data_IF_976044193549
#
_entry.id   IF_976044193549
#
_cell.length_a   1.000
_cell.length_b   1.000
_cell.length_c   1.000
_cell.angle_alpha   90.00
_cell.angle_beta   90.00
_cell.angle_gamma   90.00
#
_symmetry.space_group_name_H-M   'P 1'
#
loop_
_entity.id
_entity.type
_entity.pdbx_description
1 polymer ?
#
# COMPACT_ATOMS: atom_id res chain seq x y z
N UNK A 1 21.57 85.17 -13.03
CA UNK A 1 22.49 84.93 -12.24
C UNK A 1 22.35 84.67 -10.46
N UNK A 2 22.18 83.76 -10.30
CA UNK A 2 22.02 83.32 -8.81
C UNK A 2 23.19 82.88 -8.64
N UNK A 3 23.45 84.04 -6.95
CA UNK A 3 24.30 83.81 -6.17
C UNK A 3 24.71 82.37 -5.30
N UNK A 4 25.97 82.31 -5.30
CA UNK A 4 26.63 80.71 -3.88
C UNK A 4 26.97 81.82 -2.65
N UNK A 5 26.56 81.31 -1.65
CA UNK A 5 27.40 81.54 -0.72
C UNK A 5 26.74 80.00 0.71
N UNK A 6 27.11 79.77 1.45
CA UNK A 6 28.60 79.14 1.86
C UNK A 6 28.53 77.94 2.69
N UNK A 7 29.71 76.69 2.94
CA UNK A 7 29.62 75.71 3.57
C UNK A 7 29.25 75.98 5.03
N UNK A 8 28.58 75.03 5.63
CA UNK A 8 28.43 74.99 7.37
C UNK A 8 26.95 74.43 7.96
N UNK A 9 26.87 73.31 7.72
CA UNK A 9 25.96 72.93 9.25
C UNK A 9 26.66 71.19 8.89
N UNK A 10 27.66 71.11 10.01
CA UNK A 10 28.28 69.09 10.29
C UNK A 10 27.03 68.87 10.80
N UNK A 11 25.95 68.08 10.50
CA UNK A 11 25.24 66.98 11.64
C UNK A 11 25.69 66.04 11.85
N UNK A 12 26.53 65.90 13.23
CA UNK A 12 27.33 65.03 14.04
C UNK A 12 26.52 63.70 13.60
N UNK A 13 27.48 62.58 13.13
CA UNK A 13 26.82 61.19 13.21
C UNK A 13 27.58 60.22 14.30
N UNK A 14 26.66 60.70 15.00
CA UNK A 14 26.94 59.71 16.33
C UNK A 14 28.38 58.46 16.38
N UNK A 15 29.92 58.86 16.43
CA UNK A 15 30.25 57.56 16.74
C UNK A 15 29.72 56.35 17.72
N UNK A 16 29.77 55.19 17.21
CA UNK A 16 29.36 54.08 17.50
C UNK A 16 30.56 53.31 18.36
N UNK A 17 30.79 53.29 19.54
CA UNK A 17 31.74 52.85 20.29
C UNK A 17 32.52 51.44 19.75
N UNK A 18 34.35 51.78 19.35
CA UNK A 18 34.78 50.37 18.84
C UNK A 18 34.04 48.98 19.31
N UNK A 19 34.00 49.02 20.31
CA UNK A 19 33.63 47.83 21.47
C UNK A 19 32.20 46.77 20.66
N UNK A 20 31.51 47.73 20.22
CA UNK A 20 30.02 47.28 19.71
C UNK A 20 30.42 46.81 17.92
N UNK A 21 31.47 47.28 17.55
CA UNK A 21 31.88 46.78 16.06
C UNK A 21 32.05 45.35 15.70
N UNK A 22 31.24 44.54 15.47
CA UNK A 22 30.97 42.83 15.20
C UNK A 22 32.14 42.75 14.77
N UNK A 23 33.79 41.97 15.00
CA UNK A 23 34.72 41.63 14.03
C UNK A 23 33.71 40.51 13.03
N UNK A 24 33.71 40.94 11.76
CA UNK A 24 33.20 40.03 10.78
C UNK A 24 34.43 39.01 10.54
N UNK A 25 34.42 38.03 11.38
CA UNK A 25 35.29 36.86 10.97
C UNK A 25 34.38 36.19 9.68
N UNK A 26 35.52 36.81 8.42
CA UNK A 26 34.89 35.96 7.13
C UNK A 26 34.45 34.15 6.85
N UNK A 27 33.39 34.13 6.93
CA UNK A 27 33.17 32.71 6.47
C UNK A 27 33.05 32.56 4.98
N UNK A 28 33.85 33.10 4.24
CA UNK A 28 34.16 32.93 2.70
C UNK A 28 34.19 31.36 2.66
N UNK A 29 33.31 30.50 1.83
CA UNK A 29 33.66 29.44 0.89
C UNK A 29 33.12 27.72 1.39
N UNK A 30 33.36 28.29 2.33
CA UNK A 30 32.83 26.08 2.92
C UNK A 30 30.95 26.09 2.25
N UNK A 31 30.24 27.16 3.23
CA UNK A 31 28.58 27.31 3.29
C UNK A 31 28.19 27.41 1.28
N UNK A 32 28.90 28.22 0.54
CA UNK A 32 28.02 28.47 -1.05
C UNK A 32 28.48 26.97 -1.47
N UNK A 33 29.33 26.49 -1.17
CA UNK A 33 29.56 24.94 -2.02
C UNK A 33 28.89 23.62 -1.44
N UNK A 34 28.61 23.70 -0.17
CA UNK A 34 27.85 22.95 0.34
C UNK A 34 26.20 23.14 0.54
N UNK A 35 25.47 24.48 0.21
CA UNK A 35 24.47 24.87 -0.46
C UNK A 35 24.09 24.59 -1.77
N UNK A 36 25.33 24.91 -2.59
CA UNK A 36 25.25 24.62 -4.32
C UNK A 36 24.95 23.06 -4.37
N UNK A 37 26.42 22.52 -3.61
CA UNK A 37 25.95 20.86 -3.89
C UNK A 37 24.74 20.39 -3.21
N UNK A 38 24.12 20.58 -2.39
CA UNK A 38 22.79 20.32 -1.77
C UNK A 38 21.73 20.59 -2.90
N UNK A 39 21.76 21.61 -3.88
CA UNK A 39 20.94 22.24 -4.09
C UNK A 39 21.02 21.61 -5.87
N UNK A 40 22.53 21.59 -5.97
CA UNK A 40 22.61 20.80 -7.43
C UNK A 40 22.45 18.81 -7.15
N UNK A 41 22.69 18.65 -6.08
CA UNK A 41 22.25 17.16 -5.78
C UNK A 41 20.34 17.32 -5.84
N UNK A 42 19.91 18.52 -5.25
CA UNK A 42 18.75 18.46 -5.01
C UNK A 42 18.00 18.24 -6.66
N UNK A 43 18.96 19.11 -7.69
CA UNK A 43 18.04 19.28 -9.22
C UNK A 43 18.68 18.10 -9.90
N UNK A 44 19.72 17.15 -9.61
CA UNK A 44 19.99 16.19 -10.72
C UNK A 44 19.20 14.76 -9.96
N UNK A 45 18.42 14.67 -8.44
CA UNK A 45 17.43 14.11 -8.26
C UNK A 45 16.44 14.70 -9.75
N UNK A 46 16.31 16.34 -9.62
CA UNK A 46 15.02 16.34 -10.56
C UNK A 46 14.98 15.99 -12.11
N UNK A 47 16.25 15.49 -12.26
CA UNK A 47 16.72 14.98 -13.66
C UNK A 47 15.83 13.40 -13.68
N UNK A 48 15.35 12.89 -12.69
CA UNK A 48 15.03 11.66 -12.94
C UNK A 48 13.87 11.44 -12.89
N UNK A 49 13.03 11.53 -13.87
CA UNK A 49 11.72 11.11 -14.33
C UNK A 49 11.38 9.92 -14.37
N UNK A 50 10.99 9.51 -13.38
CA UNK A 50 11.10 7.76 -12.95
C UNK A 50 10.00 7.51 -14.29
N UNK A 51 10.65 6.20 -14.99
CA UNK A 51 9.69 5.74 -15.94
C UNK A 51 7.89 4.98 -15.22
N UNK A 52 7.92 5.75 -14.19
CA UNK A 52 6.54 5.14 -13.49
C UNK A 52 5.62 6.19 -13.23
N UNK A 53 4.32 6.29 -12.87
CA UNK A 53 3.53 7.72 -13.18
C UNK A 53 3.97 7.63 -11.50
N UNK A 54 3.64 9.24 -10.95
CA UNK A 54 3.70 10.08 -9.85
C UNK A 54 2.62 9.95 -9.09
N UNK A 55 2.07 9.44 -8.05
CA UNK A 55 0.52 9.10 -7.56
C UNK A 55 0.89 10.01 -6.24
N UNK A 56 0.47 10.71 -6.13
CA UNK A 56 -0.35 11.73 -4.37
C UNK A 56 -1.15 10.95 -3.97
N UNK A 57 -0.94 10.41 -2.69
CA UNK A 57 -2.29 9.85 -1.83
C UNK A 57 -2.70 10.84 -0.89
N UNK A 58 -3.89 11.11 -0.55
CA UNK A 58 -4.14 12.10 1.17
C UNK A 58 -4.92 11.90 1.55
N UNK A 59 -5.67 11.44 3.26
CA UNK A 59 -6.58 11.75 3.72
C UNK A 59 -6.70 13.49 4.21
N UNK A 60 -8.05 13.66 3.70
CA UNK A 60 -8.16 15.39 3.66
C UNK A 60 -9.14 16.03 4.80
N UNK A 61 -10.14 14.75 5.42
CA UNK A 61 -11.02 14.96 6.02
C UNK A 61 -12.09 16.17 5.96
N UNK A 62 -12.80 16.11 4.53
CA UNK A 62 -13.18 17.73 4.19
C UNK A 62 -12.20 18.07 3.02
N UNK A 63 -12.46 17.98 2.02
CA UNK A 63 -11.77 18.66 0.65
C UNK A 63 -11.87 19.91 0.78
N UNK A 64 -12.79 20.05 0.35
CA UNK A 64 -13.72 21.41 0.31
C UNK A 64 -13.16 22.30 1.18
N UNK A 65 -12.80 22.80 2.03
CA UNK A 65 -12.25 23.37 3.16
C UNK A 65 -9.95 23.97 2.91
N UNK A 66 -10.03 22.79 1.99
CA UNK A 66 -8.44 22.80 1.96
C UNK A 66 -8.21 23.13 0.33
N UNK A 67 -9.31 23.00 -0.71
CA UNK A 67 -8.84 23.41 -2.23
C UNK A 67 -7.82 24.92 -2.45
N UNK A 68 -8.05 26.08 -1.57
CA UNK A 68 -7.33 27.06 -2.12
C UNK A 68 -5.62 26.44 -1.56
N UNK A 69 -5.31 25.77 -0.68
CA UNK A 69 -4.23 25.13 0.04
C UNK A 69 -3.85 24.13 -1.32
N UNK A 70 -4.59 23.30 -1.71
CA UNK A 70 -4.20 22.66 -2.53
C UNK A 70 -3.86 22.92 -4.08
N UNK A 71 -4.62 24.23 -4.08
CA UNK A 71 -4.38 25.26 -5.08
C UNK A 71 -2.82 25.48 -5.41
N UNK A 72 -2.62 26.19 -3.96
CA UNK A 72 -1.50 26.88 -4.00
C UNK A 72 -0.42 25.95 -4.13
N UNK A 73 -0.74 24.39 -3.50
CA UNK A 73 0.44 23.32 -3.51
C UNK A 73 0.70 22.98 -4.60
N UNK A 74 -0.10 22.50 -5.68
CA UNK A 74 -0.03 22.45 -7.06
C UNK A 74 0.73 23.56 -8.32
N UNK A 75 0.28 24.65 -7.59
CA UNK A 75 1.19 25.67 -8.59
C UNK A 75 2.74 26.18 -7.35
N UNK A 76 2.54 25.62 -6.31
CA UNK A 76 4.11 26.10 -6.03
C UNK A 76 5.22 24.90 -5.85
N UNK A 77 4.74 24.33 -5.65
CA UNK A 77 5.61 22.61 -5.06
C UNK A 77 6.06 21.95 -6.86
N UNK A 78 6.41 21.69 -7.16
CA UNK A 78 6.68 20.97 -8.28
C UNK A 78 6.34 19.39 -8.15
N UNK A 79 6.20 18.29 -6.70
CA UNK A 79 5.77 17.33 -6.70
C UNK A 79 4.18 17.21 -7.03
N UNK A 80 3.39 18.24 -6.70
CA UNK A 80 2.21 18.30 -7.15
C UNK A 80 2.20 18.53 -8.39
N UNK A 81 2.65 19.64 -8.97
CA UNK A 81 2.32 19.81 -10.38
C UNK A 81 2.81 19.08 -11.42
N UNK A 82 4.07 18.63 -10.78
CA UNK A 82 4.28 17.10 -11.85
C UNK A 82 3.76 15.79 -11.43
N UNK A 83 2.91 15.76 -10.63
CA UNK A 83 2.55 14.54 -10.32
C UNK A 83 1.76 14.03 -11.15
N UNK A 84 1.35 12.57 -11.77
CA UNK A 84 0.71 12.32 -12.62
C UNK A 84 -1.01 11.57 -11.97
N UNK A 85 -1.25 11.63 -11.05
CA UNK A 85 -2.26 11.52 -9.77
C UNK A 85 -2.13 11.95 -9.07
N UNK A 86 -3.82 12.76 -8.42
CA UNK A 86 -3.44 13.10 -7.10
C UNK A 86 -4.91 11.93 -6.91
N UNK A 87 -4.99 11.25 -5.05
CA UNK A 87 -5.88 10.06 -4.99
C UNK A 87 -6.51 10.96 -3.42
N UNK A 88 -7.44 11.39 -3.14
CA UNK A 88 -8.14 12.05 -1.38
C UNK A 88 -8.94 11.36 -1.42
N UNK A 89 -8.88 10.80 -0.07
CA UNK A 89 -10.02 10.24 0.95
C UNK A 89 -10.33 10.91 1.99
N UNK A 90 -11.66 10.73 2.20
CA UNK A 90 -12.43 11.23 3.13
C UNK A 90 -12.56 12.53 2.79
N UNK A 91 -13.40 12.86 1.30
CA UNK A 91 -13.68 14.20 1.24
C UNK A 91 -14.84 14.93 1.25
N UNK A 92 -15.22 14.35 1.69
CA UNK A 92 -17.24 14.81 2.61
C UNK A 92 -17.60 15.47 1.77
N UNK A 93 -17.62 14.92 0.11
CA UNK A 93 -18.26 15.50 -1.00
C UNK A 93 -19.70 14.94 -1.06
N UNK A 94 -20.43 15.84 -1.40
CA UNK A 94 -22.43 14.87 -1.39
C UNK A 94 -22.52 15.73 -3.11
N UNK A 95 -23.62 15.38 -3.50
CA UNK A 95 -23.98 15.95 -5.14
C UNK A 95 -24.11 17.15 -4.86
N UNK A 96 -24.45 18.18 -4.04
CA UNK A 96 -24.86 19.97 -4.23
C UNK A 96 -23.73 20.39 -4.11
N UNK A 97 -22.47 19.68 -3.90
CA UNK A 97 -21.39 20.57 -4.14
C UNK A 97 -21.17 20.57 -5.74
N UNK A 98 -21.01 21.60 -6.13
CA UNK A 98 -20.45 21.69 -7.99
C UNK A 98 -19.00 21.28 -8.09
N UNK A 99 -18.93 20.49 -8.87
CA UNK A 99 -17.19 19.83 -9.29
C UNK A 99 -16.24 21.25 -9.34
N UNK A 100 -16.89 22.45 -10.10
CA UNK A 100 -16.37 23.70 -10.42
C UNK A 100 -15.56 23.80 -8.78
N UNK A 101 -16.01 23.52 -7.64
CA UNK A 101 -15.00 24.07 -6.52
C UNK A 101 -13.90 23.02 -6.10
N UNK A 102 -13.98 21.81 -6.74
CA UNK A 102 -13.06 20.20 -6.60
C UNK A 102 -12.25 20.71 -7.69
N UNK A 103 -12.35 21.59 -8.91
CA UNK A 103 -11.28 21.88 -9.58
C UNK A 103 -9.86 22.21 -9.68
N UNK A 104 -8.63 21.77 -10.01
CA UNK A 104 -7.60 21.82 -9.55
C UNK A 104 -6.83 22.26 -11.15
N UNK A 105 -6.50 23.35 -11.46
CA UNK A 105 -5.41 23.61 -12.81
C UNK A 105 -4.44 22.69 -13.01
N UNK A 106 -4.82 21.92 -14.30
CA UNK A 106 -4.04 21.45 -15.47
C UNK A 106 -4.43 19.26 -14.85
N UNK A 107 -5.69 19.40 -14.01
CA UNK A 107 -5.93 17.93 -13.52
C UNK A 107 -7.50 17.91 -14.08
N UNK A 108 -8.17 16.61 -14.39
CA UNK A 108 -8.82 16.22 -14.46
C UNK A 108 -9.65 15.32 -13.26
N UNK A 109 -10.43 16.64 -12.54
CA UNK A 109 -11.11 16.01 -11.44
C UNK A 109 -12.45 14.76 -11.69
N UNK A 110 -12.40 13.51 -10.98
CA UNK A 110 -13.30 12.43 -11.16
C UNK A 110 -13.59 12.27 -9.72
N UNK A 111 -14.72 12.35 -10.12
CA UNK A 111 -15.51 12.17 -7.67
C UNK A 111 -16.23 11.09 -8.09
N UNK A 112 -15.87 10.12 -7.19
CA UNK A 112 -16.81 9.04 -6.22
C UNK A 112 -17.63 9.52 -5.22
N UNK A 113 -18.92 9.98 -5.05
CA UNK A 113 -19.90 10.10 -3.96
C UNK A 113 -20.04 9.46 -3.04
N UNK A 114 -20.04 9.13 -1.90
CA UNK A 114 -21.06 8.14 -1.15
C UNK A 114 -22.84 8.57 -1.52
N UNK A 115 -23.39 7.88 -2.11
CA UNK A 115 -24.61 8.02 -2.23
C UNK A 115 -25.19 7.18 -0.54
N UNK A 116 -25.23 8.72 0.38
CA UNK A 116 -25.94 8.46 1.60
C UNK A 116 -26.77 6.71 1.61
N UNK A 117 -27.21 6.76 0.49
CA UNK A 117 -27.97 4.77 0.91
C UNK A 117 -27.25 4.06 0.83
N UNK A 118 -25.90 3.86 0.21
CA UNK A 118 -25.15 2.78 -0.14
C UNK A 118 -24.43 2.63 1.46
N UNK A 119 -25.10 1.96 1.95
CA UNK A 119 -24.53 1.36 3.37
C UNK A 119 -23.09 0.30 3.08
N UNK A 120 -22.31 0.71 3.26
CA UNK A 120 -20.86 -0.58 3.34
C UNK A 120 -21.56 -1.87 3.22
N UNK A 121 -21.97 -2.29 1.85
CA UNK A 121 -22.71 -3.99 2.10
C UNK A 121 -21.32 -5.00 2.46
N UNK A 122 -21.08 -5.75 3.74
CA UNK A 122 -20.43 -6.48 4.38
C UNK A 122 -20.44 -7.46 3.21
N UNK A 123 -19.36 -7.37 2.48
CA UNK A 123 -19.41 -8.83 1.92
C UNK A 123 -19.39 -10.29 2.59
N UNK A 124 -20.27 -11.13 2.38
CA UNK A 124 -20.15 -12.08 3.49
C UNK A 124 -19.24 -13.22 3.50
N UNK A 125 -19.05 -13.30 4.53
CA UNK A 125 -17.94 -14.20 4.31
C UNK A 125 -17.63 -15.67 4.02
N UNK A 126 -17.19 -15.88 3.07
CA UNK A 126 -16.67 -16.94 2.29
C UNK A 126 -16.12 -18.17 2.69
N UNK A 127 -16.87 -19.38 2.96
CA UNK A 127 -15.94 -20.29 3.77
C UNK A 127 -15.31 -21.51 2.48
N UNK A 128 -14.09 -21.69 2.53
CA UNK A 128 -13.33 -22.44 2.26
C UNK A 128 -12.63 -23.63 3.05
N UNK A 129 -13.21 -25.43 2.40
CA UNK A 129 -12.61 -26.78 2.66
C UNK A 129 -11.03 -26.90 2.21
N UNK A 130 -10.32 -27.32 2.99
CA UNK A 130 -8.38 -26.95 3.11
C UNK A 130 -8.38 -28.02 3.72
N UNK A 131 -7.55 -29.20 3.07
CA UNK A 131 -6.95 -30.25 3.49
C UNK A 131 -5.94 -29.81 4.55
N UNK A 132 -6.01 -30.54 5.72
CA UNK A 132 -5.08 -30.26 6.90
C UNK A 132 -3.93 -31.56 6.80
N UNK A 133 -2.68 -31.34 6.53
CA UNK A 133 -1.63 -31.77 5.99
C UNK A 133 -0.33 -31.52 7.44
N UNK A 134 -0.74 -32.66 8.75
CA UNK A 134 -0.17 -32.53 10.08
C UNK A 134 1.16 -33.85 9.69
N UNK A 135 1.89 -33.72 10.22
CA UNK A 135 2.83 -34.64 10.22
C UNK A 135 2.04 -36.44 10.72
N UNK A 136 0.92 -36.06 11.50
CA UNK A 136 0.36 -37.51 12.16
C UNK A 136 -0.49 -38.17 10.74
N UNK A 137 -0.98 -37.05 10.03
CA UNK A 137 -1.83 -36.94 8.75
C UNK A 137 -1.11 -38.16 7.47
N UNK A 138 0.30 -37.10 7.35
CA UNK A 138 1.17 -37.92 6.49
C UNK A 138 1.76 -38.91 7.20
N UNK A 139 1.76 -39.65 7.87
CA UNK A 139 2.32 -40.54 8.53
C UNK A 139 1.34 -41.97 8.75
N UNK A 140 0.31 -41.90 8.86
CA UNK A 140 -1.17 -41.98 8.61
C UNK A 140 -1.14 -42.41 6.93
N UNK A 141 -1.24 -41.43 6.03
CA UNK A 141 -0.83 -41.97 4.97
C UNK A 141 -0.02 -42.87 4.36
N UNK A 142 1.35 -42.58 5.19
CA UNK A 142 2.29 -43.40 4.66
C UNK A 142 2.37 -45.00 4.63
N UNK A 143 1.43 -45.29 5.99
CA UNK A 143 1.39 -46.47 6.46
C UNK A 143 0.26 -46.85 5.39
N UNK A 144 -0.79 -46.24 5.27
CA UNK A 144 -1.89 -46.70 4.28
C UNK A 144 -1.26 -47.26 2.66
N UNK A 145 -0.27 -46.29 2.11
CA UNK A 145 0.33 -46.94 0.58
C UNK A 145 1.30 -47.70 1.03
N UNK A 146 2.01 -47.94 2.30
CA UNK A 146 3.30 -49.56 2.92
C UNK A 146 2.02 -50.30 2.91
N UNK A 147 1.21 -50.52 3.10
CA UNK A 147 0.11 -51.78 3.25
C UNK A 147 -0.80 -51.92 2.11
N UNK A 148 -0.75 -51.12 0.61
CA UNK A 148 -1.38 -51.61 -0.40
C UNK A 148 -0.38 -52.26 -1.33
N UNK A 149 -1.41 -53.23 -1.29
CA UNK A 149 -1.27 -53.93 -2.23
C UNK A 149 -0.91 -53.38 -4.25
N UNK A 150 0.24 -52.25 -4.73
CA UNK A 150 0.32 -52.07 -5.56
C UNK A 150 0.41 -52.64 -6.95
N UNK A 151 0.87 -53.92 -6.60
CA UNK A 151 0.83 -55.11 -7.92
C UNK A 151 -0.67 -55.29 -8.11
N UNK A 152 -1.50 -55.97 -7.56
CA UNK A 152 -3.01 -56.02 -7.39
C UNK A 152 -3.70 -55.08 -8.10
N UNK A 153 -3.18 -53.72 -7.74
CA UNK A 153 -3.37 -52.48 -8.40
C UNK A 153 -3.33 -52.60 -9.64
N UNK A 154 -2.18 -52.66 -10.22
CA UNK A 154 -1.75 -52.97 -11.33
C UNK A 154 -1.80 -53.45 -12.34
N UNK A 155 -2.42 -55.24 -11.89
CA UNK A 155 -2.64 -56.37 -12.23
C UNK A 155 -4.09 -56.30 -13.40
N UNK A 156 -5.26 -55.69 -13.08
CA UNK A 156 -6.07 -55.55 -13.94
C UNK A 156 -6.88 -55.12 -15.16
N UNK A 157 -5.66 -54.16 -15.96
CA UNK A 157 -5.73 -53.60 -17.05
C UNK A 157 -4.60 -53.42 -18.28
N UNK A 158 -4.63 -54.88 -19.17
CA UNK A 158 -4.13 -54.41 -20.19
C UNK A 158 -4.47 -53.50 -20.96
N UNK A 159 -3.56 -52.44 -21.71
CA UNK A 159 -3.35 -51.03 -22.53
C UNK A 159 -4.19 -50.15 -22.24
N UNK A 160 -4.97 -50.05 -21.64
CA UNK A 160 -5.54 -48.92 -20.93
C UNK A 160 -4.47 -47.71 -19.81
N UNK A 161 -4.10 -47.42 -20.25
CA UNK A 161 -3.33 -45.93 -19.48
C UNK A 161 -4.08 -45.43 -18.94
N UNK A 162 -5.08 -44.68 -19.79
CA UNK A 162 -6.14 -43.68 -19.17
C UNK A 162 -6.80 -44.37 -18.09
N UNK A 163 -7.54 -45.46 -17.89
CA UNK A 163 -8.12 -46.32 -16.93
C UNK A 163 -7.25 -46.53 -15.85
N UNK A 164 -6.41 -47.35 -15.92
CA UNK A 164 -5.10 -47.07 -15.06
C UNK A 164 -5.00 -46.07 -14.00
N UNK A 165 -4.89 -44.63 -14.86
CA UNK A 165 -4.18 -43.66 -13.93
C UNK A 165 -5.68 -43.24 -13.08
N UNK A 166 -6.62 -43.07 -14.06
CA UNK A 166 -7.90 -43.60 -12.97
C UNK A 166 -8.32 -43.67 -12.18
N UNK A 167 -7.70 -44.98 -12.08
CA UNK A 167 -8.41 -46.48 -11.00
C UNK A 167 -7.17 -45.52 -10.09
N UNK A 168 -6.09 -45.75 -10.33
CA UNK A 168 -5.14 -45.13 -9.20
C UNK A 168 -5.29 -43.78 -8.79
N UNK A 169 -6.01 -42.71 -9.09
CA UNK A 169 -6.01 -41.66 -8.92
C UNK A 169 -7.25 -41.42 -7.96
N UNK A 170 -8.19 -42.14 -8.30
CA UNK A 170 -9.35 -42.76 -7.22
C UNK A 170 -8.90 -43.81 -5.62
N UNK A 171 -7.91 -44.07 -5.88
CA UNK A 171 -7.76 -45.09 -4.95
C UNK A 171 -6.75 -43.89 -3.84
N UNK A 172 -5.74 -42.90 -4.98
CA UNK A 172 -5.04 -42.31 -4.15
C UNK A 172 -5.90 -40.97 -3.65
N UNK A 173 -7.00 -40.68 -3.58
CA UNK A 173 -7.77 -39.59 -3.45
C UNK A 173 -8.23 -40.59 -2.12
N UNK A 174 -9.15 -41.43 -2.67
CA UNK A 174 -9.91 -41.96 -1.58
C UNK A 174 -8.77 -42.04 -0.14
N UNK A 175 -7.12 -43.01 0.04
CA UNK A 175 -6.49 -43.04 0.96
C UNK A 175 -6.26 -41.39 1.64
N UNK A 176 -6.29 -40.25 0.84
CA UNK A 176 -6.17 -38.84 0.84
C UNK A 176 -7.36 -38.34 1.72
N UNK A 177 -8.84 -38.88 1.34
CA UNK A 177 -9.74 -38.39 1.80
C UNK A 177 -9.84 -39.43 3.97
N UNK A 178 -9.63 -40.49 3.78
CA UNK A 178 -9.81 -41.22 4.53
C UNK A 178 -8.38 -40.91 6.06
N UNK A 179 -7.44 -40.29 5.36
CA UNK A 179 -5.90 -39.76 6.37
C UNK A 179 -5.87 -38.52 6.60
N UNK A 180 -6.63 -37.77 5.75
CA UNK A 180 -6.00 -36.31 5.80
C UNK A 180 -7.22 -35.12 6.08
N UNK A 181 -6.99 -35.11 7.35
CA UNK A 181 -8.68 -34.07 7.85
C UNK A 181 -8.91 -32.63 6.95
N UNK A 182 -10.10 -32.93 6.59
CA UNK A 182 -10.67 -31.52 5.84
C UNK A 182 -10.87 -30.49 6.97
N UNK A 183 -10.72 -29.23 6.79
CA UNK A 183 -10.88 -27.80 7.54
C UNK A 183 -11.65 -27.00 7.21
N UNK A 184 -12.25 -26.87 7.78
CA UNK A 184 -13.39 -25.56 7.23
C UNK A 184 -12.68 -24.34 7.40
N UNK A 185 -12.47 -23.26 6.90
CA UNK A 185 -11.70 -21.76 6.97
C UNK A 185 -12.38 -21.06 6.39
N UNK A 186 -13.09 -19.54 7.59
CA UNK A 186 -13.61 -18.63 7.22
C UNK A 186 -12.90 -17.45 6.08
N UNK A 187 -13.30 -17.40 5.30
CA UNK A 187 -11.88 -16.03 4.18
C UNK A 187 -12.89 -14.74 4.31
N UNK A 188 -12.33 -14.24 4.94
CA UNK A 188 -13.01 -12.51 5.32
C UNK A 188 -12.55 -12.24 4.01
N UNK A 189 -13.19 -11.33 2.75
CA UNK A 189 -13.12 -10.30 1.51
C UNK A 189 -11.79 -9.56 1.49
N UNK A 190 -11.66 -8.83 2.65
CA UNK A 190 -10.97 -7.92 3.28
C UNK A 190 -9.95 -8.15 3.64
N UNK A 191 -9.04 -9.51 3.72
CA UNK A 191 -8.12 -10.14 4.54
C UNK A 191 -6.75 -9.60 3.82
N UNK A 192 -6.25 -8.32 4.19
CA UNK A 192 -4.94 -7.93 3.30
C UNK A 192 -3.89 -9.14 3.47
N UNK A 193 -3.23 -9.33 2.22
CA UNK A 193 -1.93 -10.52 1.80
C UNK A 193 -1.44 -10.36 2.62
N UNK A 194 -0.46 -9.19 3.33
CA UNK A 194 0.29 -9.19 4.76
C UNK A 194 -0.13 -9.50 6.05
N UNK A 195 -1.45 -9.77 6.39
CA UNK A 195 -1.59 -10.18 7.64
C UNK A 195 -1.87 -11.96 7.68
N UNK A 196 -0.75 -11.94 7.68
CA UNK A 196 0.05 -13.90 8.20
C UNK A 196 -0.60 -14.21 9.38
N UNK A 197 -0.56 -15.45 9.73
CA UNK A 197 -0.81 -16.08 10.65
C UNK A 197 0.00 -15.53 12.18
N UNK A 198 1.53 -15.39 11.94
CA UNK A 198 2.46 -14.69 13.14
C UNK A 198 1.34 -13.52 13.28
N UNK A 199 1.00 -12.54 13.01
CA UNK A 199 0.80 -11.28 12.46
C UNK A 199 -0.95 -10.99 13.40
N UNK A 200 -1.95 -12.53 13.63
CA UNK A 200 -3.09 -12.70 14.66
C UNK A 200 -2.47 -13.55 15.35
N UNK A 201 -1.17 -14.42 15.80
CA UNK A 201 -0.94 -14.66 16.85
C UNK A 201 -0.59 -13.00 17.82
N UNK A 202 -0.10 -12.78 17.64
CA UNK A 202 0.30 -11.02 17.76
C UNK A 202 -0.82 -10.16 18.25
N UNK A 203 -1.76 -9.71 17.42
CA UNK A 203 -2.90 -9.64 17.35
C UNK A 203 -3.82 -9.97 18.46
N UNK A 204 -3.85 -11.75 18.84
CA UNK A 204 -4.73 -12.19 19.49
C UNK A 204 -3.65 -11.90 21.39
N UNK A 205 -2.43 -11.94 21.12
CA UNK A 205 -1.64 -12.00 22.38
C UNK A 205 -1.81 -10.28 22.95
N UNK A 206 -2.20 -9.55 21.93
CA UNK A 206 -2.28 -8.03 22.29
C UNK A 206 -3.50 -8.17 22.49
N UNK A 207 -4.73 -8.88 22.44
CA UNK A 207 -6.01 -8.85 23.08
C UNK A 207 -6.19 -9.30 23.99
N UNK A 208 -5.01 -10.41 24.80
CA UNK A 208 -5.40 -11.04 25.80
C UNK A 208 -4.89 -10.01 26.77
N UNK A 209 -3.61 -9.06 26.60
CA UNK A 209 -2.87 -8.52 27.23
C UNK A 209 -3.71 -7.06 27.83
N UNK A 210 -4.18 -6.62 26.84
CA UNK A 210 -5.42 -5.59 26.81
C UNK A 210 -6.70 -6.41 27.88
N UNK A 211 -7.58 -7.56 28.23
CA UNK A 211 -8.19 -7.82 28.82
C UNK A 211 -7.65 -8.37 30.11
N UNK A 212 -6.13 -8.49 30.47
CA UNK A 212 -5.30 -8.69 31.70
C UNK A 212 -5.43 -7.31 32.09
N UNK A 213 -5.26 -6.30 31.84
CA UNK A 213 -5.46 -5.02 32.07
C UNK A 213 -3.83 -4.58 32.20
N UNK A 214 -2.98 -5.29 31.75
CA UNK A 214 -1.01 -5.37 31.27
C UNK A 214 -1.04 -4.37 30.70
N UNK A 215 -1.23 -2.85 30.69
CA UNK A 215 -0.73 -1.76 30.22
C UNK A 215 0.93 -1.90 29.37
N UNK A 216 1.40 -2.16 29.84
CA UNK A 216 2.58 -2.38 29.31
C UNK A 216 3.43 -3.57 28.28
N UNK A 217 2.86 -4.64 28.67
CA UNK A 217 2.69 -5.74 27.71
C UNK A 217 1.93 -5.31 26.48
N UNK A 218 0.37 -4.77 26.95
CA UNK A 218 0.03 -4.06 25.87
C UNK A 218 0.97 -2.88 24.87
N UNK A 219 1.45 -2.43 25.30
CA UNK A 219 2.95 -1.41 24.50
C UNK A 219 3.61 -2.01 24.12
N UNK A 220 4.52 -3.31 24.59
CA UNK A 220 5.40 -3.93 24.40
C UNK A 220 5.27 -5.15 22.85
N UNK A 221 3.85 -5.08 22.56
CA UNK A 221 2.71 -6.25 21.68
C UNK A 221 2.96 -5.26 21.00
N UNK A 222 2.21 -4.16 20.96
CA UNK A 222 2.23 -3.06 20.54
C UNK A 222 3.09 -2.62 19.11
N UNK A 223 4.63 -2.32 20.37
CA UNK A 223 5.88 -2.25 19.31
C UNK A 223 5.84 -3.49 18.17
N UNK A 224 5.95 -4.86 18.90
CA UNK A 224 5.83 -5.56 18.08
C UNK A 224 5.51 -5.79 16.92
N UNK A 225 4.04 -5.79 17.08
CA UNK A 225 2.84 -5.65 16.15
C UNK A 225 3.18 -4.63 15.21
N UNK A 226 3.99 -3.51 15.18
CA UNK A 226 4.35 -2.33 14.35
C UNK A 226 5.42 -2.89 13.43
N UNK A 227 6.65 -3.58 13.99
CA UNK A 227 7.78 -4.28 13.03
C UNK A 227 7.23 -5.06 12.31
N UNK A 228 6.64 -5.99 12.67
CA UNK A 228 5.70 -7.50 11.91
C UNK A 228 4.83 -6.91 10.91
N UNK A 229 4.14 -5.58 11.07
CA UNK A 229 3.29 -5.27 9.58
C UNK A 229 4.00 -4.71 9.21
N UNK A 230 5.05 -4.02 9.43
CA UNK A 230 6.08 -3.16 8.39
C UNK A 230 6.67 -4.42 7.33
N UNK A 231 7.67 -5.06 8.15
CA UNK A 231 8.18 -6.23 7.16
C UNK A 231 7.55 -7.15 6.89
N UNK A 232 6.16 -7.57 6.69
CA UNK A 232 4.93 -8.17 6.17
C UNK A 232 4.69 -7.63 4.97
N UNK A 233 4.51 -6.14 5.27
CA UNK A 233 4.46 -5.58 3.72
C UNK A 233 5.21 -5.11 2.95
N UNK A 234 6.49 -5.14 3.52
CA UNK A 234 7.85 -4.51 2.71
C UNK A 234 7.92 -6.32 2.13
N UNK A 235 7.94 -7.44 2.82
CA UNK A 235 8.17 -8.51 1.63
C UNK A 235 6.91 -9.13 0.43
N UNK A 236 5.55 -8.45 1.03
CA UNK A 236 4.49 -8.41 -0.21
C UNK A 236 4.90 -7.11 -1.11
N UNK A 237 5.38 -6.16 -1.08
CA UNK A 237 6.01 -5.01 -2.06
C UNK A 237 6.93 -5.47 -2.82
N UNK A 238 7.96 -6.27 -2.57
CA UNK A 238 8.89 -6.98 -2.97
C UNK A 238 8.53 -8.15 -3.88
N UNK A 239 7.24 -8.61 -3.15
CA UNK A 239 6.59 -9.73 -4.45
C UNK A 239 5.75 -9.43 -5.27
N UNK A 240 5.24 -8.44 -5.48
CA UNK A 240 4.35 -7.67 -6.21
C UNK A 240 5.72 -6.42 -7.47
N UNK A 241 6.80 -5.87 -6.88
CA UNK A 241 7.54 -5.76 -7.52
C UNK A 241 8.43 -6.32 -8.88
N UNK A 242 9.09 -7.78 -7.93
CA UNK A 242 9.06 -8.95 -9.33
C UNK A 242 8.03 -9.42 -9.52
N UNK A 243 7.43 -9.52 -9.47
CA UNK A 243 5.83 -9.47 -10.40
C UNK A 243 5.92 -8.57 -11.88
N UNK A 244 6.26 -7.48 -11.15
CA UNK A 244 6.41 -6.43 -12.51
C UNK A 244 7.95 -6.60 -12.84
N UNK A 245 8.53 -7.38 -12.71
CA UNK A 245 10.18 -7.00 -13.33
C UNK A 245 9.70 -8.04 -14.33
N UNK A 246 8.71 -9.00 -14.07
CA UNK A 246 8.58 -10.20 -14.78
C UNK A 246 7.22 -9.88 -16.05
N UNK A 247 7.15 -8.64 -15.85
CA UNK A 247 6.15 -8.17 -17.08
C UNK A 247 4.36 -8.82 -16.91
N UNK A 248 4.64 -9.17 -15.46
CA UNK A 248 3.18 -10.12 -15.68
C UNK A 248 2.26 -9.28 -14.94
N UNK A 249 1.72 -8.36 -15.96
CA UNK A 249 0.75 -7.31 -15.56
C UNK A 249 -0.20 -7.55 -15.36
N UNK A 250 -0.57 -9.13 -15.52
CA UNK A 250 -2.25 -9.39 -14.97
C UNK A 250 -1.72 -10.39 -13.40
N UNK A 251 -0.55 -10.12 -13.10
CA UNK A 251 -0.62 -10.76 -11.40
C UNK A 251 -0.42 -9.49 -10.64
N UNK A 252 0.15 -8.38 -11.11
CA UNK A 252 0.21 -6.85 -10.56
C UNK A 252 -1.30 -6.55 -10.62
N UNK A 253 -2.15 -6.56 -11.30
CA UNK A 253 -3.54 -6.07 -11.38
C UNK A 253 -4.19 -6.52 -10.27
N UNK A 254 -4.08 -8.26 -10.49
CA UNK A 254 -4.66 -8.89 -9.27
C UNK A 254 -4.33 -8.64 -7.89
N UNK A 255 -3.34 -8.29 -7.90
CA UNK A 255 -2.59 -7.85 -6.52
C UNK A 255 -3.29 -6.45 -6.07
N UNK A 256 -3.40 -5.23 -7.16
CA UNK A 256 -3.74 -4.14 -7.00
C UNK A 256 -5.29 -4.37 -6.80
N UNK A 257 -6.09 -5.03 -7.33
CA UNK A 257 -7.19 -5.60 -6.53
C UNK A 257 -7.66 -6.10 -5.33
N UNK A 258 -7.30 -7.45 -5.03
CA UNK A 258 -6.47 -7.54 -3.34
C UNK A 258 -6.11 -6.60 -2.36
N UNK A 259 -5.66 -5.37 -3.15
CA UNK A 259 -5.09 -4.47 -1.54
C UNK A 259 -6.27 -3.57 -1.80
N UNK A 260 -6.97 -2.86 -2.76
CA UNK A 260 -7.68 -1.92 -3.21
C UNK A 260 -9.04 -2.58 -2.95
N UNK A 261 -9.79 -3.76 -2.78
CA UNK A 261 -10.85 -3.96 -2.44
C UNK A 261 -11.61 -3.97 -3.88
N UNK A 262 -11.28 -3.40 -5.05
CA UNK A 262 -11.39 -2.96 -5.94
C UNK A 262 -12.24 -3.83 -6.80
N UNK A 263 -13.82 -4.18 -7.26
CA UNK A 263 -14.46 -5.02 -8.28
C UNK A 263 -15.12 -4.15 -9.61
N UNK A 264 -14.68 -4.43 -10.64
CA UNK A 264 -14.76 -4.33 -11.53
C UNK A 264 -16.52 -4.24 -11.78
N UNK A 265 -17.38 -3.22 -11.67
CA UNK A 265 -18.77 -3.47 -11.78
C UNK A 265 -18.94 -4.31 -13.20
N UNK A 266 -20.09 -5.19 -12.98
CA UNK A 266 -20.15 -5.82 -13.87
C UNK A 266 -20.81 -5.68 -14.95
N UNK A 267 -20.18 -5.58 -15.90
CA UNK A 267 -20.78 -5.14 -17.50
C UNK A 267 -21.99 -6.10 -17.78
N UNK A 268 -22.74 -6.02 -17.46
CA UNK A 268 -24.14 -6.82 -17.70
C UNK A 268 -23.84 -6.54 -19.83
N UNK A 269 -23.64 -8.21 -19.97
CA UNK A 269 -23.85 -8.34 -21.43
C UNK A 269 -25.17 -7.96 -21.61
N UNK A 270 -25.39 -7.47 -22.23
CA UNK A 270 -26.47 -7.48 -23.26
C UNK A 270 -26.05 -8.18 -24.61
N UNK A 271 -26.38 -9.24 -24.92
CA UNK A 271 -26.69 -9.96 -25.83
C UNK A 271 -27.43 -9.62 -27.08
N UNK A 272 -26.59 -8.98 -27.80
CA UNK A 272 -27.25 -8.65 -29.47
C UNK A 272 -27.25 -9.77 -30.09
N UNK A 273 -28.73 -10.32 -29.84
CA UNK A 273 -28.75 -11.68 -31.29
C UNK A 273 -29.53 -10.70 -32.55
N UNK A 274 -28.95 -10.92 -32.84
CA UNK A 274 -29.30 -10.96 -34.38
C UNK A 274 -29.40 -12.10 -35.42
#
# INVERSE_FOLDING_TARGET
>A
MGLRMPAGVAEMTHQIPEELKRNSRGRRGRGRRARQRKTKARREKRRFKPYLPSIIMGNVRSLANKMDELTALARSQAEFRECSIMCFTESWLHKDIPDNNVSVDGFQTVRGDRDCIESVKKQPVTTKTVRRWSEEAMEALRGCFEVTDWQALSEPRGDDIDGLTGCLTDYINFCVDCNVPTRTIKCYPNNKPWITKDIKIILNAKKRAFRAGDKDGVKTIQGELRVTIREAKEKYRRKLEGKLQQNNMKEVWSGMKAITGFKQAGGGGGGWGG
#
